data_IF_688669577052
#
_entry.id   IF_688669577052
#
_cell.length_a   1.000
_cell.length_b   1.000
_cell.length_c   1.000
_cell.angle_alpha   90.00
_cell.angle_beta   90.00
_cell.angle_gamma   90.00
#
_symmetry.space_group_name_H-M   'P 1'
#
loop_
_entity.id
_entity.type
_entity.pdbx_description
1 polymer ?
#
# COMPACT_ATOMS: atom_id res chain seq x y z
N UNK A 1 -7.81 30.00 -18.44
CA UNK A 1 -8.54 29.56 -19.33
C UNK A 1 -10.05 30.30 -19.47
N UNK A 2 -11.15 30.70 -20.70
CA UNK A 2 -12.24 31.12 -20.74
C UNK A 2 -13.41 29.81 -19.80
N UNK A 3 -14.19 30.46 -19.58
CA UNK A 3 -15.23 29.51 -18.13
C UNK A 3 -16.26 28.52 -19.73
N UNK A 4 -16.64 28.93 -20.35
CA UNK A 4 -16.87 27.89 -21.77
C UNK A 4 -15.67 26.59 -21.93
N UNK A 5 -14.52 27.03 -21.89
CA UNK A 5 -13.52 26.11 -22.20
C UNK A 5 -13.20 24.81 -21.17
N UNK A 6 -13.43 25.10 -19.24
CA UNK A 6 -13.42 24.63 -18.27
C UNK A 6 -14.25 23.06 -18.34
N UNK A 7 -15.59 24.01 -19.16
CA UNK A 7 -16.83 22.62 -18.81
C UNK A 7 -16.38 21.31 -19.54
N UNK A 8 -15.27 21.75 -20.63
CA UNK A 8 -14.69 20.45 -21.50
C UNK A 8 -13.93 19.69 -20.76
N UNK A 9 -13.69 19.89 -19.50
CA UNK A 9 -12.27 19.33 -18.69
C UNK A 9 -13.26 17.88 -18.14
N UNK A 10 -12.33 16.45 -17.93
CA UNK A 10 -12.96 15.33 -17.23
C UNK A 10 -13.20 15.44 -16.03
N UNK A 11 -13.93 14.88 -15.51
CA UNK A 11 -14.63 15.12 -13.91
C UNK A 11 -13.34 15.64 -13.00
N UNK A 12 -12.63 14.20 -13.25
CA UNK A 12 -11.10 14.01 -12.21
C UNK A 12 -10.20 15.76 -12.05
N UNK A 13 -9.96 15.79 -13.66
CA UNK A 13 -9.31 17.36 -14.04
C UNK A 13 -9.91 18.39 -13.52
N UNK A 14 -11.36 18.90 -13.13
CA UNK A 14 -11.95 19.57 -12.66
C UNK A 14 -12.10 20.08 -11.35
N UNK A 15 -11.88 18.65 -10.68
CA UNK A 15 -11.70 18.96 -9.01
C UNK A 15 -10.82 19.46 -8.55
N UNK A 16 -9.38 19.29 -9.94
CA UNK A 16 -8.27 19.81 -8.85
C UNK A 16 -8.20 21.59 -9.61
N UNK A 17 -9.09 21.47 -11.04
CA UNK A 17 -8.79 22.60 -11.12
C UNK A 17 -9.57 23.70 -10.16
N UNK A 18 -10.54 23.31 -9.66
CA UNK A 18 -11.41 24.17 -8.95
C UNK A 18 -10.42 23.90 -7.73
N UNK A 19 -9.62 23.35 -7.21
CA UNK A 19 -8.41 23.25 -6.38
C UNK A 19 -7.54 24.52 -6.62
N UNK A 20 -7.16 24.61 -7.35
CA UNK A 20 -6.00 25.24 -7.80
C UNK A 20 -6.56 26.73 -7.92
N UNK A 21 -7.81 27.18 -8.36
CA UNK A 21 -8.36 28.19 -8.58
C UNK A 21 -9.49 28.45 -7.40
N UNK A 22 -9.44 27.89 -6.36
CA UNK A 22 -9.70 27.48 -4.61
C UNK A 22 -8.62 29.21 -3.85
N UNK A 23 -8.98 29.81 -3.72
CA UNK A 23 -7.75 30.85 -3.07
C UNK A 23 -7.27 30.04 -1.79
N UNK A 24 -6.30 30.74 -1.51
CA UNK A 24 -5.38 30.49 -0.30
C UNK A 24 -6.13 31.15 0.65
N UNK A 25 -6.44 30.71 2.13
CA UNK A 25 -6.68 31.37 2.93
C UNK A 25 -6.30 33.32 3.35
N UNK A 26 -6.01 33.69 1.99
CA UNK A 26 -5.80 35.18 2.27
C UNK A 26 -6.51 35.92 1.36
N UNK A 27 -6.35 36.94 0.87
CA UNK A 27 -6.61 38.08 0.15
C UNK A 27 -5.62 38.35 -1.08
N UNK A 28 -6.55 38.37 -2.21
CA UNK A 28 -5.62 38.79 -3.58
C UNK A 28 -4.21 39.98 -3.03
N UNK A 29 -3.16 40.00 -3.47
CA UNK A 29 -2.43 41.00 -3.22
C UNK A 29 -2.57 42.16 -4.33
N UNK A 30 -2.59 43.18 -4.17
CA UNK A 30 -2.33 44.72 -4.52
C UNK A 30 -2.45 44.67 -6.06
N UNK A 31 -1.14 43.71 -6.67
CA UNK A 31 -0.39 43.21 -7.51
C UNK A 31 -1.54 42.00 -8.35
N UNK A 32 -2.48 41.46 -7.89
CA UNK A 32 -3.59 40.61 -8.68
C UNK A 32 -2.85 39.29 -8.26
N UNK A 33 -1.67 38.60 -7.42
CA UNK A 33 -1.56 37.14 -7.38
C UNK A 33 -2.65 37.05 -6.08
N UNK A 34 -2.23 35.78 -5.83
CA UNK A 34 -2.76 35.41 -4.63
C UNK A 34 -1.52 34.37 -3.65
N UNK A 35 -1.80 35.35 -2.44
CA UNK A 35 -1.09 35.60 -1.48
C UNK A 35 -1.84 34.50 -0.58
N UNK A 36 -0.95 33.60 0.01
CA UNK A 36 -1.19 32.67 1.39
C UNK A 36 -0.63 31.38 1.54
N UNK A 37 -0.76 30.47 2.51
CA UNK A 37 -0.48 29.45 2.87
C UNK A 37 -0.98 28.25 1.74
N UNK A 38 -0.46 27.56 1.11
CA UNK A 38 -0.90 26.01 0.29
C UNK A 38 -2.14 25.23 0.75
N UNK A 39 -3.11 25.19 0.71
CA UNK A 39 -3.73 23.83 1.09
C UNK A 39 -3.39 22.70 0.61
N UNK A 40 -4.22 21.84 0.75
CA UNK A 40 -4.08 20.10 0.19
C UNK A 40 -4.53 20.28 -0.96
N UNK A 41 -5.77 20.84 -1.21
CA UNK A 41 -5.82 20.76 -3.14
C UNK A 41 -4.95 21.00 -3.73
N UNK A 42 -4.24 22.03 -3.77
CA UNK A 42 -2.89 22.57 -4.53
C UNK A 42 -2.08 21.65 -4.22
N UNK A 43 -1.62 20.86 -3.51
CA UNK A 43 -0.87 20.01 -3.76
C UNK A 43 -1.00 18.76 -4.17
N UNK A 44 -2.41 18.18 -4.16
CA UNK A 44 -2.80 17.44 -4.92
C UNK A 44 -2.84 17.50 -6.62
N UNK A 45 -3.26 19.20 -7.21
CA UNK A 45 -3.25 19.53 -8.30
C UNK A 45 -1.77 19.64 -8.75
N UNK A 46 -1.07 20.40 -8.11
CA UNK A 46 0.68 20.00 -8.09
C UNK A 46 1.24 18.63 -8.62
N UNK A 47 1.11 17.35 -7.75
CA UNK A 47 0.88 16.27 -8.09
C UNK A 47 0.36 15.31 -9.25
N UNK A 48 -0.82 15.86 -9.30
CA UNK A 48 -1.52 15.66 -10.68
C UNK A 48 -0.99 16.04 -12.08
N UNK A 49 -0.51 17.44 -12.23
CA UNK A 49 0.35 18.16 -12.91
C UNK A 49 1.70 17.52 -13.32
N UNK A 50 2.31 17.57 -12.23
CA UNK A 50 3.88 16.72 -12.69
C UNK A 50 3.35 15.51 -12.80
N UNK A 51 2.63 14.04 -12.67
CA UNK A 51 2.45 12.95 -12.66
C UNK A 51 1.71 13.07 -15.23
N UNK A 52 0.71 14.14 -14.82
CA UNK A 52 0.33 14.37 -16.13
C UNK A 52 1.62 14.57 -17.28
N UNK A 53 2.36 15.55 -16.93
CA UNK A 53 3.60 16.01 -18.05
C UNK A 53 4.75 14.81 -18.20
N UNK A 54 4.75 13.57 -17.04
CA UNK A 54 5.59 13.19 -16.94
C UNK A 54 5.94 11.64 -18.15
N UNK A 55 7.05 11.16 -18.47
CA UNK A 55 6.96 9.94 -19.02
C UNK A 55 7.18 8.89 -17.94
N UNK A 56 6.61 7.69 -18.40
CA UNK A 56 5.99 6.66 -17.69
C UNK A 56 7.37 6.41 -16.42
N UNK A 57 8.64 5.96 -17.32
CA UNK A 57 9.75 6.23 -15.82
C UNK A 57 10.23 6.76 -15.13
N UNK A 58 9.37 8.35 -15.05
CA UNK A 58 9.23 9.10 -14.41
C UNK A 58 8.11 9.05 -13.24
N UNK A 59 7.29 8.58 -13.92
CA UNK A 59 5.87 8.42 -12.97
C UNK A 59 6.01 7.88 -11.82
N UNK A 60 6.42 6.30 -12.31
CA UNK A 60 6.47 5.58 -11.22
C UNK A 60 7.57 5.57 -10.25
N UNK A 61 8.55 6.85 -10.34
CA UNK A 61 9.15 7.16 -9.21
C UNK A 61 8.97 8.43 -8.36
N UNK A 62 7.83 8.91 -8.69
CA UNK A 62 6.58 10.03 -7.77
C UNK A 62 6.37 9.34 -6.31
N UNK A 63 7.02 10.18 -5.39
CA UNK A 63 6.15 9.90 -4.10
C UNK A 63 6.46 11.32 -2.83
N UNK A 64 6.28 11.68 -2.11
CA UNK A 64 4.81 10.34 -1.82
C UNK A 64 3.64 11.18 -2.05
N UNK A 65 2.87 10.00 -2.52
CA UNK A 65 1.25 10.59 -3.08
C UNK A 65 0.72 9.90 -1.62
N UNK A 66 0.00 11.12 -1.57
CA UNK A 66 -1.21 10.88 -0.22
C UNK A 66 -2.33 10.22 -0.42
N UNK A 67 -3.06 9.60 0.05
CA UNK A 67 -4.30 8.83 -0.23
C UNK A 67 -5.39 10.26 -0.50
N UNK A 68 -6.33 10.55 -1.22
CA UNK A 68 -6.42 9.14 -2.50
C UNK A 68 -6.01 9.36 -3.68
N UNK A 69 -5.02 10.45 -3.49
CA UNK A 69 -4.18 11.51 -5.28
C UNK A 69 -3.35 9.67 -5.47
N UNK A 70 -3.18 8.96 -4.57
CA UNK A 70 -2.30 7.32 -5.07
C UNK A 70 -2.72 6.71 -5.48
N UNK A 71 -4.19 6.30 -5.28
CA UNK A 71 -5.16 5.34 -5.73
C UNK A 71 -5.32 6.40 -7.64
N UNK A 72 -6.23 7.79 -7.23
CA UNK A 72 -6.61 8.13 -8.25
C UNK A 72 -5.41 8.72 -9.41
N UNK A 73 -4.57 9.02 -9.09
CA UNK A 73 -3.65 9.88 -10.42
C UNK A 73 -3.37 8.49 -11.13
N UNK A 74 -2.62 7.49 -10.59
CA UNK A 74 -2.08 6.72 -11.93
C UNK A 74 -3.13 5.93 -12.36
N UNK A 75 -4.06 5.38 -11.58
CA UNK A 75 -5.18 5.20 -12.83
C UNK A 75 -5.77 5.89 -13.48
N UNK A 76 -5.91 7.67 -13.08
CA UNK A 76 -6.39 8.25 -14.40
C UNK A 76 -5.07 8.54 -15.41
N UNK A 77 -4.36 8.48 -15.06
CA UNK A 77 -2.88 9.24 -16.19
C UNK A 77 -2.19 8.15 -16.89
N UNK A 78 -2.23 6.98 -16.66
CA UNK A 78 -1.63 5.67 -16.66
C UNK A 78 -2.33 4.50 -16.63
N UNK A 79 -3.80 4.78 -17.28
CA UNK A 79 -5.10 3.36 -17.02
C UNK A 79 -3.90 1.63 -17.10
N UNK A 80 -2.96 1.87 -18.86
CA UNK A 80 -2.61 0.57 -19.04
C UNK A 80 -1.12 0.13 -18.76
N UNK A 81 -0.77 1.24 -17.77
CA UNK A 81 0.60 0.63 -17.49
C UNK A 81 0.90 0.83 -15.36
N UNK A 82 -0.58 0.51 -14.89
CA UNK A 82 -0.37 0.23 -13.36
C UNK A 82 0.54 -0.83 -13.06
N UNK A 83 0.59 -1.44 -13.66
CA UNK A 83 1.65 -2.64 -13.68
C UNK A 83 3.19 -2.46 -13.26
N UNK A 84 3.47 -1.44 -14.24
CA UNK A 84 4.96 -0.51 -13.75
C UNK A 84 5.35 0.54 -12.72
N UNK A 85 3.88 0.41 -11.86
CA UNK A 85 3.97 1.36 -10.71
C UNK A 85 3.62 0.17 -9.85
N UNK A 86 3.25 -0.94 -10.13
CA UNK A 86 3.03 -2.44 -8.60
C UNK A 86 4.77 -2.54 -8.45
N UNK A 87 5.25 -3.11 -9.69
CA UNK A 87 6.29 -3.38 -9.51
C UNK A 87 7.74 -2.35 -8.94
N UNK A 88 7.31 -1.07 -9.40
CA UNK A 88 8.69 -0.06 -8.73
C UNK A 88 8.49 0.67 -7.24
N UNK A 89 7.00 0.56 -7.06
CA UNK A 89 6.30 0.65 -5.58
C UNK A 89 7.40 -0.64 -4.48
N UNK A 90 6.61 -1.89 -5.11
CA UNK A 90 7.26 -3.32 -4.30
C UNK A 90 8.55 -3.28 -4.29
N UNK A 91 9.53 -2.64 -5.29
CA UNK A 91 11.21 -2.69 -5.06
C UNK A 91 11.02 -1.55 -4.65
N UNK A 92 10.69 -0.20 -4.67
CA UNK A 92 10.72 0.70 -3.40
C UNK A 92 10.93 0.35 -1.84
N UNK A 93 9.64 -0.13 -1.46
CA UNK A 93 9.88 -0.87 -0.20
C UNK A 93 10.40 -1.98 -0.13
N UNK A 94 10.82 -2.85 -0.39
CA UNK A 94 11.62 -3.80 -0.53
C UNK A 94 12.94 -3.24 -0.40
N UNK A 95 13.31 -1.83 -0.68
CA UNK A 95 14.32 -1.19 -0.69
C UNK A 95 14.75 -0.49 0.47
N UNK A 96 13.63 0.07 1.12
CA UNK A 96 13.67 0.91 2.59
C UNK A 96 12.40 1.12 3.23
N UNK A 97 11.85 -0.53 3.91
CA UNK A 97 10.75 -0.51 4.25
C UNK A 97 10.74 0.71 5.54
N UNK A 98 11.63 0.96 5.69
CA UNK A 98 11.21 2.57 7.18
C UNK A 98 11.29 4.18 6.84
N UNK A 99 11.67 3.97 5.62
CA UNK A 99 11.09 5.60 4.72
C UNK A 99 9.68 6.19 4.72
N UNK A 100 9.19 5.87 5.48
CA UNK A 100 7.45 6.35 6.07
C UNK A 100 6.87 7.21 5.27
N UNK A 101 7.69 8.30 5.33
CA UNK A 101 7.61 9.66 4.68
C UNK A 101 7.68 9.35 3.23
N UNK A 102 8.57 8.71 2.52
CA UNK A 102 8.42 8.31 1.13
C UNK A 102 8.20 7.28 0.53
N UNK A 103 7.38 6.53 1.08
CA UNK A 103 6.29 5.46 0.26
C UNK A 103 5.12 5.15 1.27
N UNK A 104 4.73 6.33 1.73
CA UNK A 104 3.18 6.60 1.85
C UNK A 104 2.44 6.53 -0.05
N UNK A 105 1.07 5.91 0.14
CA UNK A 105 0.13 5.38 -0.83
C UNK A 105 0.99 4.69 -1.66
N UNK A 106 2.09 3.68 -1.05
CA UNK A 106 2.21 2.82 -1.99
C UNK A 106 1.65 1.33 -2.09
N UNK A 107 0.41 1.43 -0.23
CA UNK A 107 -0.73 0.63 -0.50
C UNK A 107 -1.87 0.93 -1.40
N UNK A 108 -1.45 1.74 -2.49
CA UNK A 108 -2.75 2.19 -3.45
C UNK A 108 -3.05 1.21 -4.00
N UNK A 109 -1.58 0.46 -4.43
CA UNK A 109 -1.59 -1.20 -5.47
C UNK A 109 -2.77 -2.14 -5.15
N UNK A 110 -2.83 -1.93 -4.10
CA UNK A 110 -3.86 -3.42 -3.33
C UNK A 110 -5.28 -2.70 -3.53
N UNK A 111 -5.35 -1.73 -3.60
CA UNK A 111 -6.29 -1.47 -4.06
C UNK A 111 -6.97 -1.55 -5.18
N UNK A 112 -6.54 -0.95 -6.35
CA UNK A 112 -6.27 -1.33 -8.08
C UNK A 112 -7.00 -3.04 -7.81
N UNK A 113 -5.83 -3.67 -7.23
CA UNK A 113 -5.98 -5.41 -7.16
C UNK A 113 -7.70 -5.69 -6.79
N UNK A 114 -8.01 -4.92 -5.98
CA UNK A 114 -9.29 -5.19 -5.53
C UNK A 114 -10.42 -4.81 -6.47
N UNK A 115 -9.63 -3.65 -7.36
CA UNK A 115 -10.66 -3.17 -8.46
C UNK A 115 -10.72 -4.07 -9.73
N UNK A 116 -10.00 -4.98 -10.17
CA UNK A 116 -9.37 -5.95 -10.71
C UNK A 116 -8.81 -5.15 -12.08
N UNK A 117 -8.14 -3.50 -11.27
CA UNK A 117 -7.24 -3.04 -12.91
C UNK A 117 -5.75 -3.49 -12.61
N UNK A 118 -5.25 -4.74 -11.79
CA UNK A 118 -4.07 -4.95 -11.61
C UNK A 118 -4.43 -6.14 -11.72
N UNK A 119 -3.36 -7.23 -11.30
CA UNK A 119 -3.25 -8.24 -10.73
C UNK A 119 -3.51 -8.69 -9.03
N UNK A 120 -3.40 -9.51 -8.41
CA UNK A 120 -3.00 -8.99 -6.60
C UNK A 120 -1.57 -9.46 -6.90
N UNK A 121 -0.62 -8.32 -6.60
CA UNK A 121 0.66 -8.13 -6.20
C UNK A 121 1.39 -9.15 -5.75
N UNK A 122 2.58 -9.62 -6.48
CA UNK A 122 3.23 -10.87 -5.90
C UNK A 122 4.70 -10.85 -5.17
N UNK A 123 5.02 -9.76 -5.76
CA UNK A 123 6.40 -8.83 -5.61
C UNK A 123 6.77 -9.11 -3.86
N UNK A 124 8.12 -9.21 -3.80
CA UNK A 124 8.27 -9.43 -1.88
C UNK A 124 8.35 -8.36 -1.55
N UNK A 125 8.29 -7.18 -2.35
CA UNK A 125 7.99 -6.14 -1.77
C UNK A 125 6.41 -5.93 -1.03
N UNK A 126 5.70 -6.14 -1.58
CA UNK A 126 4.52 -5.73 -1.56
C UNK A 126 3.71 -6.82 -0.97
N UNK A 127 4.14 -8.04 -0.73
CA UNK A 127 4.47 -8.95 0.64
C UNK A 127 4.18 -8.28 1.97
N UNK A 128 5.43 -7.68 1.73
CA UNK A 128 5.99 -7.30 2.93
C UNK A 128 5.23 -6.11 3.55
N UNK A 129 5.25 -4.96 2.29
CA UNK A 129 4.20 -3.95 1.91
C UNK A 129 2.62 -4.46 3.32
N UNK A 130 2.06 -5.24 2.61
CA UNK A 130 0.78 -5.75 3.03
C UNK A 130 0.81 -5.89 4.73
N UNK A 131 1.81 -7.03 4.77
CA UNK A 131 2.17 -7.34 6.31
C UNK A 131 2.36 -6.52 7.23
N UNK A 132 3.35 -5.22 6.84
CA UNK A 132 4.24 -4.29 7.74
C UNK A 132 3.62 -3.09 7.31
N UNK A 133 3.21 -2.38 6.52
CA UNK A 133 3.57 -1.04 5.55
C UNK A 133 2.12 -0.55 5.39
N UNK A 134 0.59 -0.96 4.71
CA UNK A 134 0.02 -0.58 5.31
C UNK A 134 -0.99 -0.07 6.55
N UNK A 135 -1.70 1.54 6.58
CA UNK A 135 -2.07 1.95 7.36
C UNK A 135 -2.61 1.23 8.77
N UNK A 136 -2.34 1.30 9.58
CA UNK A 136 -3.25 0.37 11.19
C UNK A 136 -2.29 -1.19 10.99
N UNK A 137 -1.61 -1.68 9.88
CA UNK A 137 -0.97 -3.00 10.10
C UNK A 137 -0.42 -3.70 11.27
N UNK A 138 0.21 -3.15 12.40
CA UNK A 138 0.15 -3.41 13.52
C UNK A 138 -0.72 -3.76 14.51
N UNK A 139 -2.00 -3.24 14.36
CA UNK A 139 -2.95 -4.17 14.65
C UNK A 139 -3.88 -5.77 14.18
N UNK A 140 -3.70 -6.30 14.44
CA UNK A 140 -4.26 -7.62 13.67
C UNK A 140 -5.41 -7.51 13.04
N UNK A 141 -6.67 -6.86 13.78
CA UNK A 141 -7.98 -6.85 13.76
C UNK A 141 -8.14 -5.25 12.43
N UNK A 142 -6.92 -4.91 12.25
CA UNK A 142 -7.24 -3.81 11.17
C UNK A 142 -6.53 -4.33 9.89
N UNK A 143 -5.76 -5.59 10.38
CA UNK A 143 -5.12 -6.08 9.33
C UNK A 143 -6.12 -7.19 8.68
N UNK A 144 -6.50 -8.01 9.31
CA UNK A 144 -7.67 -8.72 9.41
C UNK A 144 -8.80 -8.27 8.29
N UNK A 145 -9.36 -6.62 9.08
CA UNK A 145 -10.16 -6.11 8.40
C UNK A 145 -10.50 -5.95 7.05
N UNK A 146 -8.90 -5.30 6.98
CA UNK A 146 -8.63 -4.93 5.54
C UNK A 146 -8.28 -5.86 4.43
N UNK A 147 -7.83 -7.16 4.76
CA UNK A 147 -7.52 -8.07 3.94
C UNK A 147 -9.14 -8.93 3.54
N UNK A 148 -10.14 -8.85 4.34
CA UNK A 148 -11.58 -9.42 4.07
C UNK A 148 -12.27 -8.00 3.45
N UNK A 149 -11.98 -6.95 3.13
CA UNK A 149 -12.26 -5.84 2.32
C UNK A 149 -12.10 -6.26 0.84
N UNK A 150 -10.69 -7.19 1.07
CA UNK A 150 -9.94 -7.09 -0.24
C UNK A 150 -9.47 -8.73 -0.70
N UNK A 151 -10.36 -9.28 -0.24
CA UNK A 151 -10.20 -11.06 -0.44
C UNK A 151 -9.02 -11.54 -1.81
N UNK A 152 -9.11 -10.80 -2.88
CA UNK A 152 -7.97 -11.16 -3.80
C UNK A 152 -6.47 -10.96 -3.20
N UNK A 153 -6.07 -10.45 -1.99
CA UNK A 153 -4.77 -10.37 -1.68
C UNK A 153 -4.89 -11.54 -0.67
N UNK A 154 -5.88 -12.27 -0.16
CA UNK A 154 -5.76 -13.31 0.71
C UNK A 154 -4.78 -14.17 0.36
N UNK A 155 -5.54 -14.67 -0.82
CA UNK A 155 -5.00 -16.34 -1.31
C UNK A 155 -3.69 -16.15 -2.27
N UNK A 156 -3.37 -14.66 -2.91
CA UNK A 156 -2.57 -14.29 -3.69
C UNK A 156 -1.20 -13.39 -3.15
N UNK A 157 -1.48 -12.59 -2.37
CA UNK A 157 -0.35 -11.76 -1.99
C UNK A 157 -0.11 -11.98 -0.70
N UNK A 158 -0.92 -11.84 0.12
CA UNK A 158 -0.70 -12.57 1.94
C UNK A 158 -0.46 -13.97 1.76
N UNK A 159 -0.56 -14.92 1.29
CA UNK A 159 -0.41 -16.06 1.39
C UNK A 159 1.11 -16.53 0.82
N UNK A 160 1.93 -15.64 0.30
CA UNK A 160 3.50 -14.84 -0.22
C UNK A 160 4.03 -15.09 1.35
N UNK A 161 3.64 -14.99 2.17
CA UNK A 161 4.06 -15.02 3.64
C UNK A 161 4.85 -15.75 3.85
N UNK A 162 4.88 -16.68 3.61
CA UNK A 162 5.90 -18.01 3.63
C UNK A 162 6.57 -18.23 2.99
N UNK A 163 6.63 -17.56 1.58
CA UNK A 163 8.22 -17.24 0.63
C UNK A 163 8.23 -16.00 0.36
N UNK A 164 8.28 -15.45 1.60
CA UNK A 164 9.32 -14.02 1.64
C UNK A 164 10.17 -13.52 2.23
N UNK A 165 10.91 -13.51 2.17
CA UNK A 165 11.98 -13.76 3.88
C UNK A 165 11.70 -12.20 4.19
N UNK A 166 12.24 -11.54 5.20
CA UNK A 166 11.46 -10.97 5.99
C UNK A 166 13.16 -9.60 6.11
N UNK A 167 13.02 -8.60 5.55
CA UNK A 167 14.22 -7.26 6.18
C UNK A 167 13.80 -6.51 7.23
N UNK A 168 14.98 -6.02 7.65
CA UNK A 168 15.28 -5.08 8.62
C UNK A 168 14.03 -4.25 7.97
N UNK A 169 12.79 -3.99 9.35
CA UNK A 169 12.06 -2.75 9.19
C UNK A 169 10.24 -3.76 8.68
N UNK A 170 10.46 -4.72 7.86
CA UNK A 170 9.59 -5.38 7.32
C UNK A 170 9.62 -7.01 7.74
N UNK A 171 10.47 -7.32 8.54
CA UNK A 171 10.03 -8.27 9.13
C UNK A 171 8.68 -9.20 9.79
N UNK A 172 7.86 -10.08 9.33
CA UNK A 172 6.78 -10.51 10.29
C UNK A 172 6.95 -11.08 11.23
N UNK A 173 8.47 -11.20 11.97
CA UNK A 173 8.94 -11.62 13.49
C UNK A 173 8.96 -10.08 14.04
N UNK A 174 9.46 -9.51 13.34
CA UNK A 174 9.80 -7.83 14.05
C UNK A 174 8.43 -7.03 13.76
N UNK A 175 7.68 -7.21 13.24
CA UNK A 175 6.43 -6.79 13.02
C UNK A 175 5.82 -7.21 14.75
N UNK A 176 5.66 -8.16 14.40
CA UNK A 176 4.99 -8.95 15.89
C UNK A 176 5.71 -8.98 17.24
N UNK A 177 6.77 -8.86 17.29
CA UNK A 177 7.51 -8.08 18.19
C UNK A 177 7.17 -6.72 18.67
N UNK A 178 7.27 -5.76 17.54
CA UNK A 178 7.08 -4.64 17.96
C UNK A 178 5.74 -3.65 18.23
N UNK A 179 4.50 -5.31 17.81
CA UNK A 179 3.12 -4.20 17.69
C UNK A 179 3.02 -4.41 19.69
N UNK A 180 2.40 -3.19 19.73
CA UNK A 180 1.73 -2.92 20.72
C UNK A 180 0.77 -3.73 21.60
N UNK A 181 -0.34 -4.25 20.53
CA UNK A 181 -1.23 -5.17 20.76
C UNK A 181 -0.46 -7.03 20.25
N UNK A 182 -0.27 -7.25 21.65
CA UNK A 182 0.29 -8.61 21.84
C UNK A 182 -0.92 -9.75 21.71
N UNK A 183 -1.65 -9.60 21.66
CA UNK A 183 -2.79 -10.63 21.77
C UNK A 183 -3.30 -10.78 20.53
N UNK A 184 -3.40 -9.46 19.68
CA UNK A 184 -3.59 -9.58 17.93
C UNK A 184 -2.45 -9.23 17.17
N UNK A 185 -1.73 -10.43 16.87
CA UNK A 185 -0.02 -10.52 16.54
C UNK A 185 -0.92 -11.27 15.10
N UNK A 186 0.47 -11.23 14.14
CA UNK A 186 -0.13 -12.23 13.02
C UNK A 186 -0.13 -13.75 13.45
N UNK A 187 0.63 -14.15 14.24
CA UNK A 187 0.96 -15.47 14.47
C UNK A 187 -0.14 -15.92 15.38
N UNK A 188 -0.68 -15.24 16.51
CA UNK A 188 -1.78 -15.71 17.40
C UNK A 188 -2.60 -15.30 17.29
N UNK A 189 -3.57 -13.93 16.08
CA UNK A 189 -4.68 -14.18 15.63
C UNK A 189 -4.74 -13.87 14.24
N UNK A 190 -3.79 -13.07 13.22
CA UNK A 190 -4.26 -12.71 11.69
C UNK A 190 -4.85 -14.21 11.37
N UNK A 191 -3.53 -15.03 11.46
CA UNK A 191 -3.33 -16.48 10.66
C UNK A 191 -4.75 -17.49 11.15
N UNK A 192 -4.77 -17.60 13.02
CA UNK A 192 -5.41 -18.30 13.12
C UNK A 192 -7.13 -17.91 12.81
N UNK A 193 -7.21 -16.57 12.79
CA UNK A 193 -8.32 -15.80 12.40
C UNK A 193 -9.07 -16.25 10.78
N UNK A 194 -7.96 -16.15 9.66
CA UNK A 194 -8.21 -16.81 8.74
C UNK A 194 -8.36 -18.10 7.95
N UNK A 195 -7.98 -19.11 8.94
CA UNK A 195 -8.35 -20.22 9.25
C UNK A 195 -10.04 -20.59 9.90
N UNK A 196 -9.74 -20.23 10.93
CA UNK A 196 -11.31 -20.14 11.55
C UNK A 196 -12.45 -19.72 10.08
N UNK A 197 -12.09 -18.54 9.59
CA UNK A 197 -13.05 -18.27 8.62
C UNK A 197 -13.30 -18.88 7.26
N UNK A 198 -12.30 -19.66 7.29
CA UNK A 198 -12.51 -20.60 6.10
C UNK A 198 -11.74 -20.08 4.77
N UNK A 199 -10.81 -18.83 4.78
CA UNK A 199 -10.11 -18.21 3.94
C UNK A 199 -8.78 -19.25 3.91
N UNK A 200 -8.02 -19.77 4.37
CA UNK A 200 -6.77 -20.75 4.45
C UNK A 200 -7.48 -22.09 5.21
N UNK A 201 -6.90 -22.66 4.88
CA UNK A 201 -6.97 -24.36 5.34
C UNK A 201 -5.42 -24.39 6.56
N UNK A 202 -5.94 -25.17 7.44
CA UNK A 202 -4.85 -25.29 8.66
C UNK A 202 -3.45 -26.17 7.11
N UNK A 203 -3.94 -26.89 6.83
CA UNK A 203 -2.58 -27.52 5.76
C UNK A 203 -1.84 -26.76 5.19
N UNK A 204 -2.89 -25.77 4.49
CA UNK A 204 -2.16 -24.40 3.74
C UNK A 204 -0.78 -23.77 4.24
N UNK A 205 -1.48 -23.70 5.85
CA UNK A 205 -0.34 -22.85 6.51
C UNK A 205 0.63 -23.79 7.54
N UNK A 206 0.25 -24.77 7.62
CA UNK A 206 1.76 -26.09 7.36
C UNK A 206 2.43 -26.51 6.35
N UNK A 207 1.60 -26.42 5.42
CA UNK A 207 2.73 -26.36 4.19
C UNK A 207 3.76 -25.33 3.72
N UNK A 208 2.75 -24.15 4.15
CA UNK A 208 3.49 -22.87 4.02
C UNK A 208 4.84 -22.82 4.95
N UNK A 209 4.40 -23.30 6.56
CA UNK A 209 5.33 -23.18 7.30
C UNK A 209 7.09 -24.20 7.02
N UNK A 210 6.27 -25.27 6.14
CA UNK A 210 7.48 -26.35 6.25
C UNK A 210 8.52 -25.48 4.87
N UNK A 211 7.40 -25.11 3.68
CA UNK A 211 8.36 -24.40 2.60
C UNK A 211 9.22 -22.88 3.34
N UNK A 212 8.82 -22.50 4.02
CA UNK A 212 9.24 -21.29 4.48
C UNK A 212 10.82 -22.28 5.40
N UNK A 213 10.25 -23.32 6.39
CA UNK A 213 11.59 -23.51 7.03
C UNK A 213 12.72 -24.16 5.91
N UNK A 214 12.02 -24.88 4.95
CA UNK A 214 13.06 -25.72 4.22
C UNK A 214 14.03 -25.28 3.13
N UNK A 215 14.00 -23.95 2.80
CA UNK A 215 14.50 -22.37 1.87
C UNK A 215 15.72 -22.31 3.24
N UNK A 216 15.39 -22.23 4.62
CA UNK A 216 16.52 -21.69 5.27
C UNK A 216 16.53 -19.90 5.18
N UNK A 217 15.78 -20.40 6.57
CA UNK A 217 15.63 -18.64 7.49
C UNK A 217 16.41 -17.95 8.16
N UNK A 218 16.69 -16.87 8.40
CA UNK A 218 17.08 -16.20 9.72
C UNK A 218 16.56 -17.16 10.60
N UNK A 219 17.65 -17.40 11.51
CA UNK A 219 17.41 -17.61 13.19
C UNK A 219 16.07 -17.12 14.02
N UNK A 220 16.03 -15.55 13.90
CA UNK A 220 14.65 -14.78 13.97
C UNK A 220 13.78 -15.37 13.28
N UNK A 221 13.42 -15.31 12.05
CA UNK A 221 11.84 -15.60 11.56
C UNK A 221 11.82 -17.37 11.66
N UNK A 222 13.17 -18.22 11.45
CA UNK A 222 13.10 -19.11 12.12
C UNK A 222 11.92 -19.87 13.69
N UNK A 223 12.63 -19.25 14.43
CA UNK A 223 11.70 -18.95 16.17
C UNK A 223 9.97 -18.81 15.45
N UNK A 224 9.89 -17.93 15.00
CA UNK A 224 8.46 -17.23 14.92
C UNK A 224 7.95 -18.35 13.84
N UNK A 225 8.25 -18.51 12.99
CA UNK A 225 7.42 -20.07 12.43
C UNK A 225 6.94 -21.07 12.98
N UNK A 226 8.06 -21.58 13.81
CA UNK A 226 8.51 -22.83 14.80
C UNK A 226 6.97 -22.38 15.93
N UNK A 227 7.05 -21.19 16.75
CA UNK A 227 5.86 -20.39 17.39
C UNK A 227 4.88 -20.59 16.50
N UNK A 228 4.52 -20.47 15.53
CA UNK A 228 3.43 -20.20 14.41
C UNK A 228 3.26 -21.42 13.97
N UNK A 229 3.75 -22.43 14.17
CA UNK A 229 3.46 -24.11 14.28
C UNK A 229 2.85 -24.82 15.59
N UNK A 230 3.64 -23.92 16.78
CA UNK A 230 2.65 -24.61 17.89
C UNK A 230 1.55 -24.14 17.92
N UNK A 231 1.29 -22.79 17.42
CA UNK A 231 -0.44 -22.40 17.63
C UNK A 231 -1.15 -22.99 16.53
N UNK A 232 -0.58 -23.45 15.83
CA UNK A 232 -1.51 -23.89 14.03
C UNK A 232 -1.95 -25.35 14.66
N UNK A 233 -0.86 -25.99 14.89
CA UNK A 233 -0.56 -27.63 15.30
C UNK A 233 -1.74 -27.96 15.55
N UNK A 234 -1.99 -29.06 15.55
CA UNK A 234 -3.27 -30.34 16.09
C UNK A 234 -3.99 -29.42 17.46
#
# INVERSE_FOLDING_TARGET
MPAAQRQRLRPAVRAHERFVTSHPDSARAPDGEWSGPLRSGHWSAAKAALLACSPLPQAVKYWPLDMPDAVDLPRAFFPEDLDAFVEEWSARFLRNPKAWDRIRGLDAMFDWAHQGLVPAPTQPGAVLCLATGIPGAHSGTHLLRYLEERPCLIEVTFARIFDVDGIKGASLAQRDETTPWRSRRLDNYVIPQLIRRGHWSRQMVLDGIDRALSRGQTPYLRRWFHGLAQIIGP
#
